data_IF_948779113187
#
_entry.id   IF_948779113187
#
_cell.length_a   1.000
_cell.length_b   1.000
_cell.length_c   1.000
_cell.angle_alpha   90.00
_cell.angle_beta   90.00
_cell.angle_gamma   90.00
#
_symmetry.space_group_name_H-M   'P 1'
#
loop_
_entity.id
_entity.type
_entity.pdbx_description
1 polymer ?
#
# COMPACT_ATOMS: atom_id res chain seq x y z
N UNK A 1 28.09 -47.43 -10.34
CA UNK A 1 26.64 -48.34 -10.29
C UNK A 1 25.55 -47.53 -10.23
N UNK A 2 24.31 -46.35 -10.94
CA UNK A 2 23.69 -46.38 -11.13
C UNK A 2 22.66 -47.03 -12.17
N UNK A 3 21.36 -47.74 -11.88
CA UNK A 3 21.16 -48.53 -12.71
C UNK A 3 19.49 -47.02 -13.85
N UNK A 4 20.36 -46.92 -15.05
CA UNK A 4 19.31 -46.85 -16.13
C UNK A 4 18.15 -47.25 -16.15
N UNK A 5 16.71 -47.04 -15.85
CA UNK A 5 16.07 -47.73 -16.31
C UNK A 5 15.15 -47.25 -17.30
N UNK A 6 15.68 -48.17 -18.19
CA UNK A 6 14.93 -48.06 -19.64
C UNK A 6 13.29 -48.49 -19.68
N UNK A 7 12.07 -47.41 -19.73
CA UNK A 7 10.72 -47.74 -19.70
C UNK A 7 10.52 -48.18 -21.65
N UNK A 8 10.04 -48.49 -21.79
CA UNK A 8 9.45 -49.42 -23.22
C UNK A 8 8.97 -48.29 -23.56
N UNK A 9 9.18 -47.81 -24.56
CA UNK A 9 7.91 -46.96 -25.52
C UNK A 9 7.04 -47.89 -26.24
N UNK A 10 5.55 -47.50 -25.98
CA UNK A 10 4.56 -48.18 -26.19
C UNK A 10 4.18 -47.64 -27.74
N UNK A 11 4.38 -47.74 -28.94
CA UNK A 11 4.37 -46.88 -29.97
C UNK A 11 3.30 -47.72 -30.52
N UNK A 12 1.57 -47.11 -30.58
CA UNK A 12 0.30 -47.28 -30.64
C UNK A 12 0.42 -46.53 -32.15
N UNK A 13 0.97 -47.31 -33.23
CA UNK A 13 0.07 -46.96 -34.95
C UNK A 13 -1.20 -47.24 -34.31
N UNK A 14 -1.71 -45.97 -34.71
CA UNK A 14 -3.14 -46.23 -35.18
C UNK A 14 -3.03 -45.78 -36.47
N UNK A 15 -3.46 -47.14 -37.57
CA UNK A 15 -3.45 -46.87 -38.92
C UNK A 15 -5.40 -46.25 -39.23
N UNK A 16 -5.20 -45.24 -39.46
CA UNK A 16 -6.60 -44.62 -40.20
C UNK A 16 -6.60 -43.45 -40.75
N UNK A 17 -6.91 -44.31 -42.01
CA UNK A 17 -8.09 -43.39 -43.17
C UNK A 17 -7.21 -42.28 -43.67
N UNK A 18 -6.86 -42.10 -45.00
CA UNK A 18 -7.02 -40.51 -45.83
C UNK A 18 -8.02 -40.33 -45.90
N UNK A 19 -8.36 -38.69 -45.47
CA UNK A 19 -9.44 -37.88 -45.21
C UNK A 19 -8.72 -36.37 -45.36
N UNK A 20 -8.53 -35.83 -45.98
CA UNK A 20 -8.22 -34.28 -46.56
C UNK A 20 -9.55 -33.77 -45.67
N UNK A 21 -9.85 -33.42 -44.29
CA UNK A 21 -10.49 -32.58 -43.60
C UNK A 21 -9.66 -31.99 -42.66
N UNK A 22 -9.40 -30.76 -43.31
CA UNK A 22 -8.79 -29.60 -42.60
C UNK A 22 -8.67 -29.52 -41.27
N UNK A 23 -8.18 -29.95 -40.20
CA UNK A 23 -8.35 -30.23 -38.73
C UNK A 23 -7.74 -28.53 -38.45
N UNK A 24 -9.13 -27.59 -38.32
CA UNK A 24 -8.62 -26.21 -37.87
C UNK A 24 -8.07 -27.01 -36.18
N UNK A 25 -7.07 -26.59 -35.68
CA UNK A 25 -6.29 -26.43 -34.34
C UNK A 25 -7.17 -25.53 -33.64
N UNK A 26 -8.15 -25.47 -33.01
CA UNK A 26 -8.83 -24.25 -32.27
C UNK A 26 -7.56 -23.90 -31.46
N UNK A 27 -6.93 -23.00 -31.78
CA UNK A 27 -5.92 -22.24 -31.15
C UNK A 27 -6.45 -21.35 -29.94
N UNK A 28 -6.66 -22.15 -28.78
CA UNK A 28 -7.05 -21.42 -27.49
C UNK A 28 -5.65 -20.22 -27.49
N UNK A 29 -5.86 -19.14 -28.03
CA UNK A 29 -5.14 -18.23 -27.65
C UNK A 29 -5.93 -18.22 -26.11
N UNK A 30 -4.97 -18.48 -25.33
CA UNK A 30 -5.01 -17.73 -23.49
C UNK A 30 -4.76 -15.93 -23.96
N UNK A 31 -6.51 -15.53 -23.97
CA UNK A 31 -6.03 -14.10 -23.90
C UNK A 31 -5.29 -13.59 -22.44
N UNK A 32 -4.47 -13.25 -22.68
CA UNK A 32 -3.26 -12.95 -21.92
C UNK A 32 -3.62 -11.65 -20.88
N UNK A 33 -4.81 -11.63 -20.07
CA UNK A 33 -5.34 -10.54 -19.55
C UNK A 33 -4.82 -9.79 -18.77
N UNK A 34 -5.00 -8.53 -19.77
CA UNK A 34 -3.47 -7.31 -19.40
C UNK A 34 -3.33 -6.91 -18.32
N UNK A 35 -3.11 -7.28 -17.31
CA UNK A 35 -2.45 -6.32 -15.96
C UNK A 35 -1.52 -5.60 -15.24
N UNK A 36 -2.29 -4.86 -15.13
CA UNK A 36 -1.48 -3.66 -14.08
C UNK A 36 -0.40 -4.00 -12.71
N UNK A 37 0.67 -3.96 -12.48
CA UNK A 37 1.46 -4.67 -11.01
C UNK A 37 1.54 -3.10 -10.28
N UNK A 38 0.67 -2.99 -9.42
CA UNK A 38 0.97 -1.44 -8.67
C UNK A 38 1.27 -1.69 -7.18
N UNK A 39 2.41 -0.89 -6.81
CA UNK A 39 2.78 -0.52 -5.13
C UNK A 39 2.14 0.45 -4.81
N UNK A 40 0.80 -0.02 -3.84
CA UNK A 40 0.37 1.06 -3.89
C UNK A 40 0.54 1.41 -1.88
N UNK A 41 0.65 2.50 -1.75
CA UNK A 41 0.87 3.31 0.25
C UNK A 41 -0.94 2.58 0.92
N UNK A 42 -0.14 2.12 1.85
CA UNK A 42 -1.47 1.84 2.86
C UNK A 42 -2.75 2.36 3.42
N UNK A 43 -2.43 3.85 3.39
CA UNK A 43 -3.05 5.11 3.98
C UNK A 43 -4.48 5.08 3.11
N UNK A 44 -3.75 4.82 1.92
CA UNK A 44 -5.20 5.28 0.32
C UNK A 44 -5.57 3.79 0.14
N UNK A 45 -5.74 2.70 1.09
CA UNK A 45 -5.72 1.33 0.47
C UNK A 45 -7.93 1.49 0.24
N UNK A 46 -8.66 2.41 0.85
CA UNK A 46 -9.97 2.33 0.48
C UNK A 46 -9.83 2.85 -0.19
N UNK A 47 -10.01 4.21 -1.33
CA UNK A 47 -10.33 4.75 -2.44
C UNK A 47 -9.51 3.74 -3.07
N UNK A 48 -8.42 3.32 -3.31
CA UNK A 48 -8.07 2.41 -4.22
C UNK A 48 -8.32 1.33 -4.31
N UNK A 49 -9.43 0.69 -3.75
CA UNK A 49 -10.31 -0.18 -4.07
C UNK A 49 -10.84 0.20 -5.00
N UNK A 50 -11.81 0.96 -4.56
CA UNK A 50 -12.69 1.87 -5.69
C UNK A 50 -12.39 2.12 -7.18
N UNK A 51 -10.97 2.54 -6.85
CA UNK A 51 -10.37 3.30 -8.05
C UNK A 51 -10.05 1.82 -8.84
N UNK A 52 -9.74 0.29 -8.44
CA UNK A 52 -9.09 -0.42 -9.10
C UNK A 52 -10.53 -1.02 -9.79
N UNK A 53 -11.62 -1.12 -8.90
CA UNK A 53 -12.64 -1.68 -9.46
C UNK A 53 -13.57 -1.23 -10.62
N UNK A 54 -13.15 0.28 -10.60
CA UNK A 54 -14.12 1.34 -11.17
C UNK A 54 -13.06 1.37 -12.67
N UNK A 55 -11.55 1.35 -12.59
CA UNK A 55 -11.03 1.14 -13.80
C UNK A 55 -10.64 -0.55 -14.83
N UNK A 56 -11.64 -1.63 -13.88
CA UNK A 56 -11.17 -2.51 -14.52
C UNK A 56 -12.62 -3.00 -15.48
N UNK A 57 -13.78 -2.23 -14.49
CA UNK A 57 -14.85 -1.98 -15.05
C UNK A 57 -14.78 -1.23 -16.59
N UNK A 58 -13.86 -0.10 -16.61
CA UNK A 58 -14.13 0.78 -17.53
C UNK A 58 -13.52 0.14 -18.98
N UNK A 59 -12.34 -0.44 -18.74
CA UNK A 59 -11.07 -1.05 -19.48
C UNK A 59 -11.07 -2.57 -19.79
N UNK A 60 -11.40 -3.29 -18.65
CA UNK A 60 -11.01 -4.91 -18.99
C UNK A 60 -10.02 -4.96 -18.43
N UNK A 61 -9.00 -4.18 -17.93
CA UNK A 61 -7.76 -4.29 -17.55
C UNK A 61 -7.79 -4.67 -15.46
N UNK A 62 -6.62 -5.64 -15.37
CA UNK A 62 -6.91 -6.32 -14.08
C UNK A 62 -5.79 -5.24 -13.24
N UNK A 63 -5.88 -4.85 -12.03
CA UNK A 63 -5.01 -4.19 -11.24
C UNK A 63 -4.42 -5.21 -10.73
N UNK A 64 -3.59 -5.59 -10.43
CA UNK A 64 -2.59 -6.09 -8.84
C UNK A 64 -2.18 -5.18 -8.28
N UNK A 65 -2.40 -5.19 -6.81
CA UNK A 65 -2.05 -4.35 -6.11
C UNK A 65 -1.53 -4.55 -4.28
N UNK A 66 -0.12 -3.86 -4.40
CA UNK A 66 0.53 -4.75 -2.99
C UNK A 66 0.14 -2.96 -2.36
N UNK A 67 -0.08 -3.50 -0.89
CA UNK A 67 -0.31 -2.27 -0.08
C UNK A 67 0.80 -2.73 1.06
N UNK A 68 1.21 -1.23 1.53
CA UNK A 68 1.76 -1.21 2.37
C UNK A 68 3.07 0.27 3.11
N UNK A 69 3.38 0.38 3.76
CA UNK A 69 4.08 1.65 4.11
C UNK A 69 5.12 2.38 2.68
N UNK A 70 5.42 2.94 2.77
CA UNK A 70 6.57 3.65 1.47
C UNK A 70 7.34 2.96 1.56
N UNK A 71 8.37 2.77 2.81
CA UNK A 71 9.68 2.27 2.68
C UNK A 71 9.92 0.73 2.41
N UNK A 72 9.18 0.20 2.99
CA UNK A 72 9.00 -1.80 2.29
C UNK A 72 8.38 -1.69 1.20
N UNK A 73 7.47 -1.19 0.40
CA UNK A 73 7.23 -0.59 -0.99
C UNK A 73 8.06 -0.54 -1.92
N UNK A 74 9.45 0.43 -1.38
CA UNK A 74 10.20 1.22 -2.35
C UNK A 74 11.16 -0.27 -2.00
N UNK A 75 11.83 -0.84 -1.13
CA UNK A 75 12.26 -1.83 -1.34
C UNK A 75 12.30 -2.93 -1.81
N UNK A 76 10.52 -3.61 -1.67
CA UNK A 76 9.68 -4.59 -2.74
C UNK A 76 10.30 -4.22 -4.31
N UNK A 77 9.91 -2.87 -4.76
CA UNK A 77 10.65 -2.19 -6.59
C UNK A 77 11.98 -2.50 -6.51
N UNK A 78 13.28 -1.99 -5.86
CA UNK A 78 14.19 -2.24 -5.57
C UNK A 78 14.32 -3.78 -5.74
N UNK A 79 14.08 -4.49 -5.04
CA UNK A 79 14.14 -6.02 -5.22
C UNK A 79 14.14 -6.83 -6.54
N UNK A 80 12.44 -6.24 -6.85
CA UNK A 80 12.13 -7.46 -8.07
C UNK A 80 12.28 -6.40 -9.22
N UNK A 81 12.67 -5.51 -8.96
CA UNK A 81 12.69 -4.49 -10.47
C UNK A 81 11.81 -4.56 -11.48
N UNK A 82 10.18 -4.88 -11.05
CA UNK A 82 9.43 -5.07 -11.55
C UNK A 82 8.39 -4.02 -11.04
N UNK A 83 7.04 -4.03 -12.00
CA UNK A 83 6.24 -3.07 -11.47
C UNK A 83 5.97 -2.23 -12.84
N UNK A 84 4.47 -1.46 -12.63
CA UNK A 84 3.90 -0.34 -14.15
C UNK A 84 3.81 0.87 -12.88
N UNK A 85 3.05 0.83 -11.61
CA UNK A 85 2.88 2.07 -11.13
C UNK A 85 3.48 1.74 -9.55
N UNK A 86 4.14 2.58 -8.72
CA UNK A 86 4.76 3.23 -7.53
C UNK A 86 3.92 3.91 -7.00
N UNK A 87 2.82 3.88 -5.95
CA UNK A 87 2.37 5.05 -5.32
C UNK A 87 2.55 5.47 -4.11
N UNK A 88 3.75 5.64 -3.94
CA UNK A 88 4.10 6.34 -2.47
C UNK A 88 3.39 7.20 -2.10
N UNK A 89 3.22 6.81 -0.58
CA UNK A 89 2.41 7.49 0.32
C UNK A 89 3.12 8.24 1.22
N UNK A 90 3.32 9.30 1.55
CA UNK A 90 4.02 10.10 2.66
C UNK A 90 5.45 11.06 2.22
N UNK A 91 6.14 11.11 2.54
CA UNK A 91 7.50 11.72 2.39
C UNK A 91 8.10 11.98 1.04
N UNK A 92 8.23 13.31 0.66
CA UNK A 92 9.00 13.20 -0.74
C UNK A 92 10.16 12.41 -0.88
N UNK A 93 10.48 12.45 -0.06
CA UNK A 93 12.14 11.60 -0.01
C UNK A 93 12.14 10.10 -0.73
N UNK A 94 11.06 8.96 -0.52
CA UNK A 94 11.12 7.70 -0.99
C UNK A 94 11.17 7.46 -2.28
N UNK A 95 10.06 8.94 -2.90
CA UNK A 95 10.02 9.16 -4.41
C UNK A 95 11.23 9.52 -5.15
N UNK A 96 12.40 10.63 -4.34
CA UNK A 96 13.19 11.19 -4.52
C UNK A 96 14.38 10.04 -4.73
N UNK A 97 14.39 9.02 -3.45
CA UNK A 97 15.56 7.85 -3.90
C UNK A 97 15.05 6.84 -4.78
N UNK A 98 13.38 6.58 -5.32
CA UNK A 98 13.15 6.11 -6.23
C UNK A 98 13.89 6.39 -7.40
N UNK A 99 13.68 7.50 -7.64
CA UNK A 99 14.37 8.55 -9.14
C UNK A 99 16.01 8.18 -9.16
N UNK A 100 16.46 8.18 -7.62
CA UNK A 100 18.28 8.40 -7.83
C UNK A 100 18.76 6.68 -7.95
N UNK A 101 17.79 5.77 -7.26
CA UNK A 101 18.28 4.20 -7.95
C UNK A 101 17.50 3.53 -9.42
N UNK A 102 17.02 4.89 -10.06
CA UNK A 102 16.16 4.35 -11.64
C UNK A 102 15.72 3.66 -11.28
N UNK A 103 14.28 3.08 -10.25
CA UNK A 103 13.42 2.42 -10.07
C UNK A 103 12.12 3.20 -11.32
N UNK A 104 11.93 4.41 -10.59
CA UNK A 104 10.87 5.22 -11.00
C UNK A 104 11.47 6.52 -12.29
N UNK A 105 10.96 6.66 -13.61
CA UNK A 105 11.02 7.77 -14.77
C UNK A 105 10.71 8.91 -14.17
N UNK A 106 11.53 10.09 -13.40
CA UNK A 106 11.10 11.30 -13.18
C UNK A 106 10.33 12.07 -13.60
N UNK A 107 10.63 12.29 -15.21
CA UNK A 107 9.18 12.45 -16.17
C UNK A 107 7.94 11.75 -15.82
N UNK A 108 7.71 10.75 -15.13
CA UNK A 108 6.06 10.11 -14.40
C UNK A 108 5.38 10.74 -13.07
N UNK A 109 6.29 11.38 -12.77
CA UNK A 109 5.86 11.73 -11.38
C UNK A 109 5.07 12.86 -11.11
N UNK A 110 3.47 12.70 -10.83
CA UNK A 110 3.06 13.36 -10.29
C UNK A 110 1.72 13.08 -8.67
N UNK A 111 1.71 14.40 -8.78
CA UNK A 111 1.20 14.32 -7.38
C UNK A 111 -0.47 14.23 -7.93
N UNK A 112 -1.22 13.39 -7.37
CA UNK A 112 -2.41 13.03 -7.58
C UNK A 112 -3.16 12.91 -5.88
N UNK A 113 -2.77 13.29 -5.20
CA UNK A 113 -3.36 13.26 -3.81
C UNK A 113 -2.78 14.27 -3.05
N UNK A 114 -3.28 14.35 -2.08
CA UNK A 114 -3.35 15.16 -0.91
C UNK A 114 -3.85 14.16 0.96
N UNK A 115 -3.45 13.91 1.49
CA UNK A 115 -3.70 13.72 2.81
C UNK A 115 -3.65 14.56 4.07
N UNK A 116 -4.72 14.71 4.41
CA UNK A 116 -5.04 15.84 5.48
C UNK A 116 -4.98 14.96 7.09
N UNK A 117 -3.93 15.25 7.60
CA UNK A 117 -4.14 14.94 9.00
C UNK A 117 -4.86 15.67 10.42
N UNK A 118 -5.99 14.94 10.87
CA UNK A 118 -7.10 15.19 11.38
C UNK A 118 -7.19 14.72 12.94
N UNK A 119 -7.93 15.32 13.58
CA UNK A 119 -7.58 14.39 15.26
C UNK A 119 -8.47 13.96 15.24
N UNK A 120 -8.40 12.64 15.60
CA UNK A 120 -9.41 11.72 15.69
C UNK A 120 -9.31 11.53 17.15
N UNK A 121 -11.40 11.51 17.43
CA UNK A 121 -11.76 11.56 19.13
C UNK A 121 -12.29 10.20 19.10
N UNK A 122 -12.57 10.26 20.16
CA UNK A 122 -13.35 9.05 20.64
C UNK A 122 -15.10 9.21 20.20
N UNK A 123 -15.69 8.82 19.89
CA UNK A 123 -17.02 8.45 19.44
C UNK A 123 -17.95 9.88 20.63
N UNK A 124 -18.25 10.81 20.28
CA UNK A 124 -19.19 11.86 21.05
C UNK A 124 -17.87 12.57 21.76
N UNK A 125 -16.62 12.39 21.59
CA UNK A 125 -15.77 13.60 22.17
C UNK A 125 -16.10 14.10 23.26
N UNK A 126 -15.90 12.58 24.41
CA UNK A 126 -15.93 13.52 25.75
C UNK A 126 -14.93 14.04 26.27
N UNK A 127 -13.52 14.39 25.73
CA UNK A 127 -13.02 14.99 26.57
C UNK A 127 -12.98 16.47 25.75
N UNK A 128 -14.08 16.89 24.92
CA UNK A 128 -14.22 17.92 24.13
C UNK A 128 -12.93 18.53 23.37
N UNK A 129 -12.26 17.95 22.89
CA UNK A 129 -10.85 18.02 21.94
C UNK A 129 -11.27 18.75 20.56
N UNK A 130 -11.15 19.73 20.45
CA UNK A 130 -11.54 20.50 18.89
C UNK A 130 -10.53 20.86 18.22
N UNK A 131 -9.50 21.41 19.06
CA UNK A 131 -7.98 22.35 18.53
C UNK A 131 -6.62 21.02 19.18
N UNK A 132 -5.70 21.41 18.12
CA UNK A 132 -4.70 21.15 18.87
C UNK A 132 -4.12 21.35 20.12
N UNK A 133 -4.26 22.31 20.57
CA UNK A 133 -3.98 22.57 21.84
C UNK A 133 -4.49 21.60 23.35
N UNK A 134 -5.84 21.54 22.82
CA UNK A 134 -6.74 20.11 23.92
C UNK A 134 -5.45 18.85 23.53
N UNK A 135 -5.06 18.61 22.47
CA UNK A 135 -3.89 17.60 22.95
C UNK A 135 -3.15 17.62 23.81
N UNK A 136 -2.60 18.78 24.28
CA UNK A 136 -1.30 19.40 25.68
C UNK A 136 -1.81 18.96 26.51
N UNK A 137 -3.24 18.91 26.47
CA UNK A 137 -4.20 19.06 28.12
C UNK A 137 -3.36 17.58 28.95
N UNK A 138 -3.65 17.46 29.98
CA UNK A 138 -2.93 16.63 30.80
C UNK A 138 -3.96 15.31 31.00
N UNK A 139 -5.71 15.50 31.43
CA UNK A 139 -6.39 14.56 31.47
C UNK A 139 -6.25 13.81 29.79
N UNK A 140 -5.96 14.30 28.76
CA UNK A 140 -6.36 13.66 27.57
C UNK A 140 -4.89 12.64 27.75
N UNK A 141 -5.74 11.72 27.37
CA UNK A 141 -4.74 10.17 26.83
C UNK A 141 -4.32 10.18 25.32
N UNK A 142 -3.02 10.59 24.70
CA UNK A 142 -2.91 10.41 23.21
C UNK A 142 -2.14 9.17 22.98
N UNK A 143 -2.41 8.24 21.53
CA UNK A 143 -1.57 7.58 21.25
C UNK A 143 -1.77 7.82 19.93
N UNK A 144 -0.25 7.73 19.58
CA UNK A 144 0.63 8.32 18.35
C UNK A 144 1.80 7.39 17.35
N UNK A 145 1.66 7.56 16.45
CA UNK A 145 2.75 6.68 15.83
C UNK A 145 3.81 7.55 15.83
N UNK A 146 5.11 6.77 15.57
CA UNK A 146 6.24 6.89 16.12
C UNK A 146 6.37 7.97 15.32
N UNK A 147 6.95 9.02 16.23
CA UNK A 147 7.44 10.06 15.42
C UNK A 147 8.98 10.80 14.39
N UNK A 148 9.42 9.36 14.18
CA UNK A 148 10.49 9.10 13.36
C UNK A 148 10.49 8.48 11.71
N UNK A 149 9.13 8.15 11.44
CA UNK A 149 8.55 7.60 9.95
C UNK A 149 7.38 8.13 9.85
N UNK A 150 6.82 7.71 8.35
CA UNK A 150 5.65 8.13 8.02
C UNK A 150 5.02 9.37 8.21
N UNK A 151 3.44 8.61 9.11
CA UNK A 151 2.66 9.66 9.48
C UNK A 151 3.29 10.44 10.83
N UNK A 152 4.00 9.46 11.54
CA UNK A 152 4.42 10.32 13.05
C UNK A 152 5.50 11.39 12.49
N UNK A 153 6.11 11.77 11.64
CA UNK A 153 7.21 12.26 11.01
C UNK A 153 6.08 13.72 10.84
N UNK A 154 5.35 13.65 10.31
CA UNK A 154 4.10 15.07 9.99
C UNK A 154 3.78 15.46 11.19
N UNK A 155 2.89 14.76 12.25
CA UNK A 155 2.57 14.88 13.69
C UNK A 155 3.43 15.58 14.41
N UNK A 156 4.40 14.96 14.62
CA UNK A 156 5.64 15.89 14.91
C UNK A 156 5.92 16.75 14.86
N UNK A 157 6.35 17.26 13.07
CA UNK A 157 6.31 18.20 12.85
C UNK A 157 5.25 19.57 12.66
N UNK A 158 3.99 19.19 12.48
CA UNK A 158 2.75 19.87 13.06
C UNK A 158 2.95 20.62 14.36
N UNK A 159 3.36 19.48 15.80
CA UNK A 159 3.51 20.27 16.60
C UNK A 159 4.31 20.75 17.33
N UNK A 160 5.86 20.76 16.84
CA UNK A 160 6.48 21.37 16.70
C UNK A 160 6.18 22.71 16.47
N UNK A 161 6.07 22.80 14.93
CA UNK A 161 5.95 23.84 14.49
C UNK A 161 4.56 25.03 15.55
N UNK A 162 3.63 24.49 16.00
CA UNK A 162 2.86 25.14 17.15
C UNK A 162 3.39 24.92 18.52
N UNK A 163 4.73 25.15 19.10
CA UNK A 163 5.23 24.71 19.92
C UNK A 163 4.62 23.94 21.42
N UNK A 164 3.60 22.87 20.59
CA UNK A 164 3.05 21.79 21.74
C UNK A 164 3.95 20.22 21.73
N UNK A 165 5.28 20.29 20.81
CA UNK A 165 5.65 18.91 20.60
C UNK A 165 6.43 18.76 22.62
N UNK A 166 6.90 19.54 22.67
CA UNK A 166 7.70 19.29 24.37
C UNK A 166 6.74 19.59 25.38
N UNK A 167 5.34 19.83 25.20
CA UNK A 167 4.66 20.06 26.30
C UNK A 167 4.05 17.72 26.24
N UNK A 168 3.98 17.40 24.73
CA UNK A 168 3.29 15.90 25.11
C UNK A 168 4.79 14.77 25.00
N UNK A 169 5.79 15.26 24.82
CA UNK A 169 6.98 14.19 24.44
C UNK A 169 6.96 13.60 25.34
N UNK A 170 6.75 11.87 25.50
CA UNK A 170 6.86 11.07 26.53
C UNK A 170 5.60 11.01 27.12
N UNK A 171 4.47 11.71 26.60
CA UNK A 171 2.92 11.48 27.29
C UNK A 171 2.14 11.20 26.57
N UNK A 172 2.93 10.19 25.53
CA UNK A 172 1.65 9.65 24.51
C UNK A 172 2.02 7.89 24.68
N UNK A 173 1.52 7.36 24.20
CA UNK A 173 1.35 5.94 23.52
C UNK A 173 1.99 5.76 22.18
N UNK A 174 2.85 5.42 22.27
CA UNK A 174 3.84 5.01 20.58
C UNK A 174 3.25 3.51 19.88
N UNK A 175 2.81 4.05 18.86
CA UNK A 175 1.91 2.41 17.94
C UNK A 175 2.72 2.72 16.63
N UNK A 176 2.69 1.46 15.80
CA UNK A 176 3.61 1.75 14.90
C UNK A 176 2.34 1.76 13.12
N UNK A 177 1.68 2.29 13.35
CA UNK A 177 0.67 2.51 12.30
C UNK A 177 -0.04 4.16 12.72
N UNK A 178 -0.87 4.72 12.00
CA UNK A 178 -1.86 5.43 11.64
C UNK A 178 -3.09 4.97 11.82
N UNK A 179 -2.98 3.56 11.70
CA UNK A 179 -4.43 2.53 11.67
C UNK A 179 -4.59 1.93 13.24
N UNK A 180 -3.40 1.81 13.56
CA UNK A 180 -2.93 1.16 14.87
C UNK A 180 -3.68 2.48 15.81
N UNK A 181 -2.95 3.88 15.79
CA UNK A 181 -3.37 4.85 16.41
C UNK A 181 -4.81 4.85 16.10
N UNK A 182 -5.47 5.45 15.43
CA UNK A 182 -7.22 5.12 15.36
C UNK A 182 -7.48 4.10 15.85
N UNK A 183 -7.31 2.82 15.73
CA UNK A 183 -7.77 1.30 16.52
C UNK A 183 -8.24 1.92 18.14
N UNK A 184 -6.84 2.65 18.78
CA UNK A 184 -7.23 2.82 20.14
C UNK A 184 -7.97 3.78 20.45
N UNK A 185 -8.18 4.67 19.72
CA UNK A 185 -9.45 5.53 19.86
C UNK A 185 -10.36 4.87 19.76
N UNK A 186 -11.06 4.34 19.02
CA UNK A 186 -12.13 3.52 18.56
C UNK A 186 -12.39 2.49 19.62
N UNK A 187 -11.31 1.91 20.33
CA UNK A 187 -11.36 1.03 21.42
C UNK A 187 -11.63 1.72 22.81
N UNK A 188 -11.35 3.27 22.99
CA UNK A 188 -11.46 3.74 23.97
C UNK A 188 -10.00 3.83 25.00
N UNK A 189 -8.61 3.08 24.56
CA UNK A 189 -7.50 3.28 25.26
C UNK A 189 -7.13 4.33 25.23
N UNK A 190 -6.93 5.31 23.78
CA UNK A 190 -6.75 6.98 24.19
C UNK A 190 -8.02 7.56 23.29
N UNK A 191 -7.66 8.48 23.91
CA UNK A 191 -9.00 9.89 23.77
C UNK A 191 -8.96 10.71 22.37
N UNK A 192 -7.48 10.79 22.06
CA UNK A 192 -7.26 11.29 20.57
C UNK A 192 -5.94 10.60 20.40
N UNK A 193 -6.17 10.52 18.53
CA UNK A 193 -4.60 10.18 18.04
C UNK A 193 -4.65 11.56 17.15
N UNK A 194 -3.57 11.84 16.10
CA UNK A 194 -3.39 12.35 14.68
C UNK A 194 -3.43 11.78 13.43
N UNK A 195 -4.18 11.34 12.33
CA UNK A 195 -4.03 10.77 11.35
C UNK A 195 -4.64 11.10 10.26
N UNK A 196 -4.73 10.17 9.07
CA UNK A 196 -5.45 10.53 7.95
C UNK A 196 -6.83 9.18 7.63
#
# INVERSE_FOLDING_TARGET
>A
MKKIVIFPLFIVIFLVGFGVGFIVEPSFEAETQKSLFVYWGAATRVPALEIIDAFKNATGVRVDATFGGSGPLLSALELSKSGDLFLGVGTFSEMEIAVEKNLVDASSIRRIAYLVPVIFVQKGNPKNITNLEDLARLDVKLCLTDPTYGVGLFIKEILERNGLWDKIKGRFVEVRSGEEAVANVILGSADATVSW
#
